data_IF_603481759634
#
_entry.id   IF_603481759634
#
_cell.length_a   1.000
_cell.length_b   1.000
_cell.length_c   1.000
_cell.angle_alpha   90.00
_cell.angle_beta   90.00
_cell.angle_gamma   90.00
#
_symmetry.space_group_name_H-M   'P 1'
#
loop_
_entity.id
_entity.type
_entity.pdbx_description
1 polymer ?
#
# COMPACT_ATOMS: atom_id res chain seq x y z
N UNK A 1 22.83 27.96 66.72
CA UNK A 1 22.59 27.27 65.41
C UNK A 1 21.62 27.14 65.28
N UNK A 2 20.71 26.94 64.28
CA UNK A 2 19.20 26.33 64.07
C UNK A 2 19.44 25.48 63.21
N UNK A 3 19.11 24.05 63.69
CA UNK A 3 19.29 22.97 62.57
C UNK A 3 17.87 22.69 61.91
N UNK A 4 18.56 22.79 60.33
CA UNK A 4 17.04 22.75 59.57
C UNK A 4 17.16 21.18 59.17
N UNK A 5 15.53 20.98 60.40
CA UNK A 5 14.59 20.02 60.37
C UNK A 5 14.13 19.38 59.03
N UNK A 6 14.23 19.72 57.75
CA UNK A 6 13.70 18.94 56.56
C UNK A 6 13.02 18.04 56.58
N UNK A 7 11.73 17.68 57.00
CA UNK A 7 10.91 16.46 57.20
C UNK A 7 11.27 15.27 55.96
N UNK A 8 12.32 14.27 56.22
CA UNK A 8 11.66 13.35 54.99
C UNK A 8 10.75 12.58 54.52
N UNK A 9 9.87 13.12 55.38
CA UNK A 9 8.25 12.31 55.12
C UNK A 9 8.16 13.18 53.82
N UNK A 10 8.44 14.63 53.69
CA UNK A 10 8.49 15.61 52.52
C UNK A 10 8.75 14.68 51.17
N UNK A 11 9.89 14.27 51.33
CA UNK A 11 11.03 13.61 49.98
C UNK A 11 9.97 12.53 49.44
N UNK A 12 9.36 11.74 50.43
CA UNK A 12 9.00 10.47 49.67
C UNK A 12 7.50 10.79 48.93
N UNK A 13 7.27 11.81 49.34
CA UNK A 13 5.61 12.23 48.78
C UNK A 13 5.81 12.59 47.82
N UNK A 14 6.81 13.52 47.77
CA UNK A 14 6.56 14.02 45.74
C UNK A 14 7.31 12.95 44.81
N UNK A 15 7.50 11.98 45.66
CA UNK A 15 8.55 11.11 44.66
C UNK A 15 7.44 10.04 43.78
N UNK A 16 6.33 9.98 44.26
CA UNK A 16 5.41 8.66 44.05
C UNK A 16 4.17 9.24 43.43
N UNK A 17 4.63 10.83 42.40
CA UNK A 17 3.67 11.52 41.87
C UNK A 17 4.67 11.10 40.16
N UNK A 18 6.26 11.10 40.58
CA UNK A 18 6.63 11.41 39.06
C UNK A 18 7.12 9.96 38.22
N UNK A 19 6.36 8.92 39.63
CA UNK A 19 6.90 7.24 38.89
C UNK A 19 5.62 6.56 37.52
N UNK A 20 4.54 7.25 37.78
CA UNK A 20 3.47 6.05 36.88
C UNK A 20 3.68 6.64 35.61
N UNK A 21 3.90 7.93 35.69
CA UNK A 21 4.59 8.42 33.92
C UNK A 21 5.12 7.74 32.95
N UNK A 22 6.37 7.63 33.98
CA UNK A 22 7.78 6.80 33.35
C UNK A 22 7.20 5.49 32.81
N UNK A 23 6.47 5.06 33.84
CA UNK A 23 6.35 3.28 33.91
C UNK A 23 5.30 3.09 32.52
N UNK A 24 4.18 3.75 31.83
CA UNK A 24 3.34 3.70 31.08
C UNK A 24 3.90 3.91 29.53
N UNK A 25 4.98 5.09 29.64
CA UNK A 25 5.76 5.34 28.62
C UNK A 25 6.91 4.78 27.97
N UNK A 26 7.44 3.73 29.06
CA UNK A 26 7.92 2.25 28.52
C UNK A 26 7.28 1.07 28.70
N UNK A 27 6.00 1.09 29.00
CA UNK A 27 5.39 -0.53 28.47
C UNK A 27 4.71 -0.68 27.20
N UNK A 28 4.61 0.71 26.23
CA UNK A 28 4.28 0.65 25.01
C UNK A 28 5.55 0.87 23.83
N UNK A 29 6.13 -0.38 23.59
CA UNK A 29 7.40 -0.66 22.41
C UNK A 29 7.42 -2.01 22.14
N UNK A 30 6.75 -2.97 23.03
CA UNK A 30 6.59 -4.26 22.98
C UNK A 30 5.69 -4.80 22.12
N UNK A 31 4.44 -4.05 22.26
CA UNK A 31 3.03 -4.41 21.30
C UNK A 31 3.00 -4.19 20.06
N UNK A 32 3.91 -3.49 19.77
CA UNK A 32 4.31 -2.78 18.40
C UNK A 32 5.19 -3.93 17.35
N UNK A 33 6.00 -5.09 18.13
CA UNK A 33 7.24 -5.75 17.58
C UNK A 33 7.00 -7.08 17.52
N UNK A 34 5.65 -7.39 17.29
CA UNK A 34 5.11 -8.76 16.98
C UNK A 34 3.71 -8.89 16.28
N UNK A 35 3.80 -7.97 14.96
CA UNK A 35 2.95 -8.00 13.77
C UNK A 35 3.49 -9.01 13.08
N UNK A 36 2.82 -10.15 12.51
CA UNK A 36 3.14 -11.36 11.78
C UNK A 36 4.13 -10.83 10.64
N UNK A 37 4.73 -11.11 10.03
CA UNK A 37 5.29 -10.50 8.79
C UNK A 37 4.92 -10.48 7.67
N UNK A 38 4.55 -9.89 6.89
CA UNK A 38 3.54 -9.82 5.72
C UNK A 38 4.16 -9.32 4.54
N UNK A 39 4.60 -10.38 3.46
CA UNK A 39 5.00 -10.00 2.14
C UNK A 39 4.29 -10.30 1.20
N UNK A 40 3.73 -9.00 0.17
CA UNK A 40 3.34 -8.90 -0.50
C UNK A 40 4.19 -8.88 -2.05
N UNK A 41 3.84 -9.82 -2.71
CA UNK A 41 4.41 -9.80 -4.17
C UNK A 41 4.06 -9.15 -5.41
N UNK A 42 4.46 -7.72 -5.91
CA UNK A 42 3.64 -7.70 -7.26
C UNK A 42 4.58 -7.72 -8.49
N UNK A 43 3.93 -8.74 -9.09
CA UNK A 43 4.73 -8.93 -10.81
C UNK A 43 3.52 -8.19 -11.58
N UNK A 44 4.00 -8.00 -12.84
CA UNK A 44 3.85 -7.45 -13.96
C UNK A 44 3.94 -8.39 -15.29
N UNK A 45 2.87 -8.40 -15.61
CA UNK A 45 2.80 -9.65 -17.07
C UNK A 45 2.54 -8.73 -18.06
N UNK A 46 2.24 -8.97 -19.39
CA UNK A 46 1.88 -8.59 -20.00
C UNK A 46 0.68 -9.27 -21.28
N UNK A 47 -0.44 -9.55 -21.35
CA UNK A 47 -1.22 -10.58 -21.96
C UNK A 47 -1.07 -10.37 -23.39
N UNK A 48 -0.79 -11.13 -24.02
CA UNK A 48 -0.35 -11.13 -25.53
C UNK A 48 0.00 -9.80 -25.70
N UNK A 49 1.36 -9.74 -25.00
CA UNK A 49 2.16 -7.80 -25.37
C UNK A 49 1.39 -6.77 -25.64
N UNK A 50 0.02 -6.70 -24.95
CA UNK A 50 -0.86 -5.54 -25.45
C UNK A 50 -1.15 -5.01 -24.43
N UNK A 51 -2.26 -6.09 -23.06
CA UNK A 51 -2.33 -5.44 -22.14
C UNK A 51 -1.49 -5.59 -20.79
N UNK A 52 -1.29 -4.98 -20.01
CA UNK A 52 -0.64 -4.90 -18.69
C UNK A 52 -1.35 -5.54 -17.22
N UNK A 53 -1.50 -6.50 -16.58
CA UNK A 53 -1.74 -7.34 -15.65
C UNK A 53 -0.81 -7.36 -14.78
N UNK A 54 -1.05 -6.50 -14.04
CA UNK A 54 -0.63 -6.56 -12.23
C UNK A 54 -0.96 -7.36 -11.41
N UNK A 55 -0.50 -8.70 -10.86
CA UNK A 55 -0.66 -9.84 -10.36
C UNK A 55 0.03 -9.53 -8.74
N UNK A 56 -0.97 -9.27 -7.95
CA UNK A 56 -0.35 -9.67 -6.30
C UNK A 56 -0.83 -10.45 -5.84
N UNK A 57 0.36 -11.31 -4.70
CA UNK A 57 0.39 -12.23 -4.16
C UNK A 57 1.05 -12.08 -2.77
N UNK A 58 0.73 -12.74 -1.80
CA UNK A 58 1.35 -13.13 -0.43
C UNK A 58 2.41 -13.67 -1.06
N UNK A 59 3.81 -13.67 -0.59
CA UNK A 59 4.83 -14.62 -1.11
C UNK A 59 5.24 -16.36 -0.36
N UNK A 60 4.42 -16.37 0.87
CA UNK A 60 4.38 -17.59 1.47
C UNK A 60 2.99 -17.99 0.89
N UNK A 61 2.31 -18.16 -0.19
CA UNK A 61 1.14 -18.60 -0.87
C UNK A 61 0.00 -18.51 0.71
N UNK A 62 0.10 -16.95 1.44
CA UNK A 62 -1.21 -16.79 2.35
C UNK A 62 -2.27 -15.96 1.37
N UNK A 63 -3.39 -15.14 1.92
CA UNK A 63 -4.19 -14.73 1.34
C UNK A 63 -3.79 -12.88 1.58
N UNK A 64 -4.50 -12.23 0.64
CA UNK A 64 -4.32 -10.65 0.99
C UNK A 64 -5.71 -10.55 1.44
N UNK A 65 -5.18 -9.38 2.30
CA UNK A 65 -6.42 -9.35 3.46
C UNK A 65 -7.24 -8.25 2.88
N UNK A 66 -8.37 -7.84 3.67
CA UNK A 66 -9.23 -7.10 3.07
C UNK A 66 -8.78 -5.94 4.00
N UNK A 67 -8.78 -4.58 3.12
CA UNK A 67 -8.30 -3.33 3.93
C UNK A 67 -6.82 -2.69 3.18
N UNK A 68 -6.12 -3.59 2.78
CA UNK A 68 -5.13 -3.78 1.75
C UNK A 68 -5.23 -2.78 1.23
N UNK A 69 -4.12 -1.27 1.27
CA UNK A 69 -4.18 0.12 -0.52
C UNK A 69 -3.12 -0.55 -0.94
N UNK A 70 -3.59 -0.31 -2.00
CA UNK A 70 -3.01 -0.10 -3.36
C UNK A 70 -2.76 1.12 -4.17
N UNK A 71 -1.75 2.00 -4.47
CA UNK A 71 -1.97 2.69 -5.23
C UNK A 71 -1.45 2.26 -6.67
N UNK A 72 -2.12 2.87 -8.06
CA UNK A 72 -1.78 2.72 -9.33
C UNK A 72 -1.30 4.15 -9.55
N UNK A 73 -0.09 4.17 -10.09
CA UNK A 73 0.43 5.67 -10.59
C UNK A 73 0.82 5.40 -11.86
N UNK A 74 0.37 6.41 -12.86
CA UNK A 74 0.87 6.30 -14.19
C UNK A 74 0.57 7.60 -14.36
N UNK A 75 1.39 8.01 -15.85
CA UNK A 75 1.60 9.39 -16.69
C UNK A 75 0.29 9.84 -16.59
N UNK A 76 0.17 11.37 -16.47
CA UNK A 76 -1.06 11.76 -16.90
C UNK A 76 -1.76 11.61 -17.93
N UNK A 77 -2.55 10.41 -18.13
CA UNK A 77 -2.77 10.02 -19.23
C UNK A 77 -4.08 9.88 -19.74
N UNK A 78 -4.55 10.09 -20.85
CA UNK A 78 -6.51 9.75 -21.00
C UNK A 78 -7.03 8.51 -20.14
N UNK A 79 -7.81 8.64 -20.18
CA UNK A 79 -8.70 8.09 -19.34
C UNK A 79 -8.37 6.42 -19.41
N UNK A 80 -7.78 5.48 -18.23
CA UNK A 80 -7.43 4.63 -18.26
C UNK A 80 -8.51 3.82 -17.27
N UNK A 81 -9.42 2.58 -17.73
CA UNK A 81 -10.08 1.77 -16.79
C UNK A 81 -9.52 0.66 -16.74
N UNK A 82 -9.39 0.21 -15.50
CA UNK A 82 -9.04 -0.29 -14.44
C UNK A 82 -9.88 -1.65 -14.45
N UNK A 83 -9.84 -3.43 -14.61
CA UNK A 83 -10.52 -4.32 -14.25
C UNK A 83 -9.70 -4.79 -12.67
N UNK A 84 -10.55 -4.96 -11.94
CA UNK A 84 -9.62 -5.56 -10.84
C UNK A 84 -10.57 -6.79 -10.21
N UNK A 85 -9.70 -7.87 -9.70
CA UNK A 85 -10.28 -9.26 -9.40
C UNK A 85 -10.02 -8.88 -7.58
N UNK A 86 -11.30 -8.53 -6.60
CA UNK A 86 -10.89 -8.63 -5.12
C UNK A 86 -11.16 -7.65 -4.66
N UNK A 87 -11.04 -6.24 -5.59
CA UNK A 87 -10.47 -4.83 -5.35
C UNK A 87 -11.92 -3.89 -6.21
N UNK A 88 -11.73 -2.81 -5.28
CA UNK A 88 -12.75 -2.03 -5.98
C UNK A 88 -12.28 -1.14 -7.35
N UNK A 89 -13.37 -1.15 -8.61
CA UNK A 89 -13.33 -0.66 -10.11
C UNK A 89 -12.32 0.38 -10.16
N UNK A 90 -11.76 1.08 -10.68
CA UNK A 90 -10.84 2.13 -11.16
C UNK A 90 -11.14 2.62 -12.17
N UNK A 91 -11.09 3.96 -12.34
CA UNK A 91 -10.32 5.29 -13.26
C UNK A 91 -9.22 5.64 -13.00
N UNK A 92 -8.33 5.73 -13.82
CA UNK A 92 -7.13 7.11 -13.63
C UNK A 92 -7.72 7.36 -14.66
N UNK A 93 -7.29 9.04 -14.60
CA UNK A 93 -7.76 9.93 -15.93
C UNK A 93 -7.07 11.38 -15.69
N UNK A 94 -7.48 12.20 -16.99
CA UNK A 94 -6.68 13.98 -16.83
C UNK A 94 -6.73 14.13 -15.11
N UNK A 95 -5.81 14.99 -15.19
CA UNK A 95 -5.51 14.97 -13.72
C UNK A 95 -5.14 14.50 -12.32
N UNK A 96 -5.41 13.29 -12.73
CA UNK A 96 -4.88 12.27 -11.43
C UNK A 96 -4.07 10.90 -11.91
N UNK A 97 -3.14 11.70 -11.91
CA UNK A 97 -1.76 10.69 -11.86
C UNK A 97 -1.35 9.21 -11.38
N UNK A 98 -2.74 9.30 -9.61
CA UNK A 98 -2.45 8.06 -9.13
C UNK A 98 -3.85 8.26 -8.26
N UNK A 99 -4.33 6.83 -7.95
CA UNK A 99 -5.53 6.25 -7.78
C UNK A 99 -5.18 5.66 -7.17
N UNK A 100 -5.36 5.43 -5.31
CA UNK A 100 -5.50 4.30 -4.43
C UNK A 100 -7.30 2.68 -4.70
N UNK A 101 -5.94 1.92 -4.45
CA UNK A 101 -7.59 0.35 -4.32
C UNK A 101 -7.15 0.25 -3.60
N UNK A 102 -8.35 0.10 -2.94
CA UNK A 102 -9.08 -0.62 -1.68
C UNK A 102 -9.17 -1.90 -2.21
N UNK A 103 -8.50 -3.45 -1.21
CA UNK A 103 -8.98 -4.58 -1.30
C UNK A 103 -9.72 -4.37 -0.38
N UNK A 104 -11.20 -5.08 -0.98
CA UNK A 104 -12.75 -5.46 -0.18
C UNK A 104 -13.15 -6.39 0.69
N UNK A 105 -12.22 -7.67 0.00
CA UNK A 105 -12.38 -8.95 0.69
C UNK A 105 -10.90 -9.51 0.81
N UNK A 106 -10.96 -10.75 1.60
CA UNK A 106 -9.61 -11.35 1.67
C UNK A 106 -9.45 -12.30 0.33
N UNK A 107 -8.33 -12.35 -0.44
CA UNK A 107 -7.62 -12.90 -1.68
C UNK A 107 -6.71 -13.40 -1.58
N UNK A 108 -6.77 -14.72 -2.29
CA UNK A 108 -5.13 -15.21 -2.32
C UNK A 108 -4.21 -14.44 -3.58
N UNK A 109 -5.13 -14.05 -4.20
CA UNK A 109 -4.55 -13.48 -5.83
C UNK A 109 -5.36 -11.83 -5.91
N UNK A 110 -4.56 -11.02 -6.24
CA UNK A 110 -5.18 -9.91 -6.70
C UNK A 110 -5.08 -9.62 -8.12
N UNK A 111 -5.56 -8.90 -9.40
CA UNK A 111 -5.28 -8.85 -10.50
C UNK A 111 -5.75 -7.90 -11.16
N UNK A 112 -4.94 -6.59 -11.17
CA UNK A 112 -5.07 -5.53 -11.63
C UNK A 112 -4.71 -5.33 -13.52
N UNK A 113 -5.92 -5.27 -14.40
CA UNK A 113 -5.63 -5.15 -15.37
C UNK A 113 -5.86 -3.88 -16.12
N UNK A 114 -5.02 -3.34 -16.97
CA UNK A 114 -5.76 -1.87 -17.76
C UNK A 114 -6.29 -2.46 -18.76
N UNK A 115 -7.99 -2.24 -19.05
CA UNK A 115 -8.34 -2.80 -20.37
C UNK A 115 -8.82 -1.85 -21.05
N UNK A 116 -9.40 -0.52 -21.05
CA UNK A 116 -9.08 0.59 -21.56
C UNK A 116 -9.04 1.47 -21.90
N UNK A 117 -8.27 2.17 -22.42
CA UNK A 117 -7.13 3.73 -23.06
C UNK A 117 -8.48 4.41 -23.58
N UNK A 118 -8.65 5.61 -23.65
CA UNK A 118 -9.09 6.79 -24.26
C UNK A 118 -8.00 7.46 -24.28
N UNK A 119 -7.87 7.65 -25.94
CA UNK A 119 -6.61 8.34 -25.97
C UNK A 119 -5.26 8.18 -27.16
N UNK A 120 -4.27 8.80 -27.28
CA UNK A 120 -3.19 8.21 -27.34
C UNK A 120 -2.29 8.56 -26.67
N UNK A 121 -1.34 7.70 -26.51
CA UNK A 121 -0.02 7.96 -25.73
C UNK A 121 1.09 6.65 -26.28
N UNK A 122 2.62 7.42 -25.21
CA UNK A 122 3.76 7.18 -26.21
C UNK A 122 4.48 6.93 -24.50
N UNK A 123 4.92 6.03 -24.10
CA UNK A 123 6.28 5.40 -23.12
C UNK A 123 5.61 6.05 -21.77
N UNK A 124 4.92 5.73 -21.34
CA UNK A 124 4.02 6.00 -20.15
C UNK A 124 4.36 4.71 -18.91
N UNK A 125 5.04 5.13 -18.23
CA UNK A 125 4.73 4.27 -16.91
C UNK A 125 3.97 4.09 -16.13
N UNK A 126 3.16 2.55 -15.80
CA UNK A 126 2.16 2.64 -14.99
C UNK A 126 2.99 1.64 -13.77
N UNK A 127 3.17 2.11 -12.72
CA UNK A 127 3.60 1.54 -11.68
C UNK A 127 2.30 1.04 -9.98
N UNK A 128 2.31 -0.27 -10.41
CA UNK A 128 1.61 -0.77 -9.01
C UNK A 128 2.25 -0.92 -7.73
N UNK A 129 1.88 0.42 -6.60
CA UNK A 129 2.57 0.10 -5.41
C UNK A 129 1.34 -0.49 -4.11
N UNK A 130 1.87 -1.52 -3.16
CA UNK A 130 1.21 -1.28 -2.03
C UNK A 130 1.60 -0.29 -0.97
N UNK A 131 0.77 0.57 -0.56
CA UNK A 131 0.67 2.09 -0.34
C UNK A 131 0.49 1.72 1.75
N UNK A 132 -0.10 0.38 2.20
CA UNK A 132 -0.82 -0.06 3.28
C UNK A 132 -1.29 -0.73 3.72
N UNK A 133 -0.76 -1.58 4.78
CA UNK A 133 -1.53 -3.27 5.38
C UNK A 133 -2.45 -2.78 6.31
N UNK A 134 -3.62 -3.36 6.51
CA UNK A 134 -4.20 -3.73 7.68
C UNK A 134 -3.67 -3.24 9.22
N UNK A 135 -4.42 -2.53 9.76
CA UNK A 135 -3.95 -2.30 10.83
C UNK A 135 -3.26 -3.60 12.11
N UNK A 136 -1.88 -3.62 12.66
CA UNK A 136 -1.90 -4.76 12.88
C UNK A 136 -0.73 -5.61 12.49
N UNK A 137 -0.58 -5.58 10.77
CA UNK A 137 0.42 -5.63 9.92
C UNK A 137 1.81 -4.99 9.62
N UNK A 138 2.56 -5.36 9.24
CA UNK A 138 3.54 -4.88 9.41
C UNK A 138 4.46 -5.56 8.09
N UNK A 139 4.96 -4.58 6.39
CA UNK A 139 5.40 -5.65 5.78
C UNK A 139 6.57 -5.71 5.93
N UNK A 140 6.98 -6.77 5.53
CA UNK A 140 7.91 -7.47 5.66
C UNK A 140 9.71 -7.64 4.30
N UNK A 141 8.68 -7.28 3.39
CA UNK A 141 9.51 -7.02 2.01
C UNK A 141 9.24 -6.02 1.03
N UNK A 142 9.37 -4.62 0.87
CA UNK A 142 9.22 -3.56 0.79
C UNK A 142 9.95 -3.37 -0.79
N UNK A 143 10.57 -4.10 -1.16
CA UNK A 143 11.05 -3.84 -2.09
C UNK A 143 10.25 -5.20 -3.48
N UNK A 144 9.66 -6.01 -2.65
CA UNK A 144 8.28 -6.75 -3.51
C UNK A 144 7.09 -6.08 -3.87
N UNK A 145 6.61 -4.96 -2.89
CA UNK A 145 5.38 -4.69 -2.79
C UNK A 145 5.07 -3.29 -3.82
N UNK A 146 6.23 -3.37 -5.09
CA UNK A 146 5.78 -2.63 -5.90
C UNK A 146 6.19 -3.21 -7.63
N UNK A 147 5.75 -2.90 -8.73
CA UNK A 147 6.10 -3.34 -9.96
C UNK A 147 5.22 -2.40 -10.98
N UNK A 148 6.74 -1.64 -12.04
CA UNK A 148 6.58 -0.69 -12.87
C UNK A 148 6.74 -1.66 -14.32
N UNK A 149 5.45 -0.72 -15.51
CA UNK A 149 5.72 -1.02 -16.69
C UNK A 149 5.97 -0.16 -17.53
N UNK A 150 6.40 -0.22 -18.77
CA UNK A 150 6.22 0.98 -19.55
C UNK A 150 4.86 0.58 -21.11
N UNK A 151 4.20 1.60 -21.33
CA UNK A 151 3.81 1.78 -22.59
C UNK A 151 3.20 2.38 -23.09
N UNK A 152 3.04 1.91 -24.77
CA UNK A 152 2.76 3.09 -25.62
C UNK A 152 1.52 2.39 -25.99
N UNK A 153 -0.02 3.25 -26.21
CA UNK A 153 -0.74 3.00 -26.70
C UNK A 153 -1.76 3.73 -27.64
N UNK A 154 -2.68 3.15 -28.55
CA UNK A 154 -3.84 3.78 -29.53
C UNK A 154 -4.97 3.63 -28.70
N UNK A 155 -6.43 4.26 -28.87
CA UNK A 155 -7.70 3.84 -29.06
C UNK A 155 -7.95 2.99 -30.24
N UNK A 156 -8.30 1.57 -30.13
CA UNK A 156 -8.79 1.40 -31.24
C UNK A 156 -10.15 1.71 -31.47
N UNK A 157 -10.79 1.37 -32.99
CA UNK A 157 -12.02 1.02 -33.39
C UNK A 157 -13.16 0.47 -32.54
N UNK A 158 -13.93 0.99 -31.85
CA UNK A 158 -14.98 0.59 -30.52
C UNK A 158 -14.86 0.59 -29.07
N UNK A 159 -13.39 1.51 -29.00
CA UNK A 159 -12.74 1.65 -27.67
C UNK A 159 -12.31 0.79 -26.62
N UNK A 160 -11.98 0.17 -27.25
CA UNK A 160 -10.72 -1.62 -27.13
C UNK A 160 -9.18 -0.74 -27.20
N UNK A 161 -8.59 -1.33 -26.30
CA UNK A 161 -7.13 -0.67 -26.46
C UNK A 161 -5.87 -1.30 -27.08
N UNK A 162 -5.57 -1.25 -28.21
CA UNK A 162 -4.26 -1.47 -29.06
C UNK A 162 -3.14 -0.81 -28.41
N UNK A 163 -2.34 -1.34 -27.11
CA UNK A 163 -0.81 -1.09 -26.86
C UNK A 163 0.16 -2.16 -26.86
N UNK A 164 0.61 -1.80 -26.61
CA UNK A 164 2.25 -2.92 -26.42
C UNK A 164 2.85 -2.07 -25.36
N UNK A 165 3.61 -3.39 -24.21
CA UNK A 165 4.16 -3.18 -23.13
C UNK A 165 5.51 -3.37 -23.39
N UNK A 166 6.21 -2.29 -22.65
CA UNK A 166 7.95 -2.18 -22.62
C UNK A 166 8.46 -2.89 -21.40
#
# INVERSE_FOLDING_TARGET
MPENTLSRRFLATSALWSVPVVAVAVATPAAAASAPPFDLVVTVTCLSGKVPRFTITEANGGVILAGTVLTITGSALPLVTLSTTGAVIGRLGPGRASRPLTVSADTPVLTIDLWKVSGIFAESDFTVAVTSLPAGYTDSAAANDSASIGMSGVVASGGLFVGICA
#
